data_IF_834205359734
#
_entry.id   IF_834205359734
#
_cell.length_a   1.000
_cell.length_b   1.000
_cell.length_c   1.000
_cell.angle_alpha   90.00
_cell.angle_beta   90.00
_cell.angle_gamma   90.00
#
_symmetry.space_group_name_H-M   'P 1'
#
loop_
_entity.id
_entity.type
_entity.pdbx_description
1 polymer ?
#
# COMPACT_ATOMS: atom_id res chain seq x y z
N UNK A 1 -10.00 -10.56 -3.39
CA UNK A 1 -8.41 -9.83 -3.35
C UNK A 1 -7.21 -9.68 -3.21
N UNK A 2 -6.21 -9.39 -4.14
CA UNK A 2 -4.54 -9.99 -3.41
C UNK A 2 -3.61 -8.50 -2.81
N UNK A 3 -3.38 -8.11 -1.69
CA UNK A 3 -2.93 -6.91 -1.47
C UNK A 3 -1.45 -7.16 -1.42
N UNK A 4 -0.45 -6.51 -2.21
CA UNK A 4 1.00 -6.75 -1.96
C UNK A 4 1.09 -5.86 -0.64
N UNK A 5 2.09 -6.11 0.21
CA UNK A 5 2.71 -5.87 0.88
C UNK A 5 4.36 -6.18 1.45
N UNK A 6 5.08 -4.91 1.43
CA UNK A 6 6.13 -4.99 1.68
C UNK A 6 6.66 -6.19 2.63
N UNK A 7 7.73 -7.23 2.15
CA UNK A 7 7.37 -8.04 3.44
C UNK A 7 8.12 -8.06 4.36
N UNK A 8 8.45 -6.63 5.27
CA UNK A 8 8.71 -6.33 6.45
C UNK A 8 7.53 -5.53 7.18
N UNK A 9 6.23 -4.74 6.64
CA UNK A 9 5.36 -4.73 6.84
C UNK A 9 4.46 -5.49 8.07
N UNK A 10 4.17 -4.60 8.81
CA UNK A 10 3.20 -5.30 9.60
C UNK A 10 1.37 -4.55 10.09
N UNK A 11 0.65 -5.16 9.29
CA UNK A 11 -0.39 -5.09 9.55
C UNK A 11 -0.72 -4.60 10.69
N UNK A 12 -1.56 -3.12 10.79
CA UNK A 12 -1.95 -2.86 12.01
C UNK A 12 -3.70 -2.69 12.60
N UNK A 13 -4.06 -2.48 10.62
CA UNK A 13 -5.63 -2.41 10.64
C UNK A 13 -6.39 -3.15 9.02
N UNK A 14 -7.28 -3.71 9.37
CA UNK A 14 -7.84 -4.05 7.50
C UNK A 14 -9.43 -3.69 8.21
N UNK A 15 -9.69 -2.54 6.91
CA UNK A 15 -11.72 -2.27 7.42
C UNK A 15 -11.91 -2.54 6.52
N UNK A 16 -13.79 -2.86 6.31
CA UNK A 16 -13.79 -3.29 4.57
C UNK A 16 -15.18 -2.30 5.31
N UNK A 17 -16.09 -1.30 3.99
CA UNK A 17 -17.03 -0.54 4.02
C UNK A 17 -18.10 -1.17 3.73
N UNK A 18 -19.50 -1.36 4.02
CA UNK A 18 -20.45 -2.04 3.49
C UNK A 18 -21.73 -1.30 3.81
N UNK A 19 -22.12 -0.21 2.54
CA UNK A 19 -23.77 0.47 2.56
C UNK A 19 -22.77 1.85 3.73
N UNK A 20 -21.39 2.35 3.40
CA UNK A 20 -21.74 3.45 4.77
C UNK A 20 -21.36 2.88 6.20
N UNK A 21 -21.36 1.78 6.60
CA UNK A 21 -20.74 0.75 7.59
C UNK A 21 -19.63 0.58 7.34
N UNK A 22 -19.03 0.62 8.44
CA UNK A 22 -17.22 0.14 9.07
C UNK A 22 -17.45 -1.15 9.46
N UNK A 23 -17.03 -2.11 9.19
CA UNK A 23 -16.25 -3.79 9.16
C UNK A 23 -15.14 -3.82 10.13
N UNK A 24 -14.71 -3.99 11.28
CA UNK A 24 -13.02 -4.33 11.41
C UNK A 24 -13.22 -5.56 10.96
N UNK A 25 -12.31 -5.73 10.13
CA UNK A 25 -11.45 -7.22 9.52
C UNK A 25 -10.60 -7.86 10.69
N UNK A 26 -10.73 -9.09 10.48
CA UNK A 26 -9.45 -9.37 11.86
C UNK A 26 -8.31 -10.30 10.89
N UNK A 27 -7.42 -10.12 11.09
CA UNK A 27 -6.20 -10.38 10.89
C UNK A 27 -5.96 -11.97 11.44
N UNK A 28 -6.04 -12.91 10.57
CA UNK A 28 -6.27 -14.41 10.59
C UNK A 28 -4.89 -15.44 10.30
N UNK A 29 -4.64 -16.27 10.95
CA UNK A 29 -3.97 -17.43 9.99
C UNK A 29 -4.61 -18.27 8.99
N UNK A 30 -3.97 -18.53 7.82
CA UNK A 30 -4.87 -19.11 6.69
C UNK A 30 -5.90 -20.14 6.86
N UNK A 31 -5.91 -21.03 7.99
CA UNK A 31 -6.80 -22.31 8.30
C UNK A 31 -7.51 -21.74 8.73
N UNK A 32 -7.73 -21.01 9.92
CA UNK A 32 -8.54 -20.19 10.49
C UNK A 32 -9.19 -19.43 9.98
N UNK A 33 -8.65 -18.27 8.74
CA UNK A 33 -9.92 -17.48 8.19
C UNK A 33 -10.54 -18.53 7.15
N UNK A 34 -9.95 -19.43 6.61
CA UNK A 34 -11.28 -20.09 6.07
C UNK A 34 -12.01 -20.71 6.79
N UNK A 35 -12.04 -21.27 7.91
CA UNK A 35 -13.01 -22.07 8.81
C UNK A 35 -14.01 -20.89 8.61
N UNK A 36 -13.81 -19.63 9.37
CA UNK A 36 -14.55 -18.35 10.05
C UNK A 36 -15.37 -18.17 8.49
N UNK A 37 -14.84 -18.16 7.31
CA UNK A 37 -15.04 -17.72 5.93
C UNK A 37 -16.62 -18.61 5.31
N UNK A 38 -15.92 -19.84 6.17
CA UNK A 38 -16.93 -20.84 5.02
C UNK A 38 -17.98 -20.87 6.62
N UNK A 39 -18.14 -20.83 7.71
CA UNK A 39 -19.01 -20.47 8.37
C UNK A 39 -20.13 -19.23 7.77
N UNK A 40 -19.64 -18.22 7.91
CA UNK A 40 -19.94 -16.81 8.03
C UNK A 40 -21.05 -16.85 6.74
N UNK A 41 -20.14 -17.77 5.57
CA UNK A 41 -20.80 -17.44 4.08
C UNK A 41 -22.11 -18.86 4.04
N UNK A 42 -21.81 -19.30 5.22
CA UNK A 42 -23.22 -20.72 4.97
C UNK A 42 -24.00 -20.08 5.90
N UNK A 43 -23.89 -18.70 6.94
CA UNK A 43 -24.96 -18.14 7.55
C UNK A 43 -25.58 -17.00 6.78
N UNK A 44 -25.09 -16.52 5.73
CA UNK A 44 -25.45 -15.61 4.66
C UNK A 44 -25.03 -14.07 5.32
N UNK A 45 -23.70 -14.25 6.17
CA UNK A 45 -23.84 -12.90 6.62
C UNK A 45 -22.54 -12.41 5.92
N UNK A 46 -21.93 -10.75 5.78
CA UNK A 46 -21.07 -10.21 5.50
C UNK A 46 -20.01 -10.58 6.06
N UNK A 47 -18.90 -11.18 5.13
CA UNK A 47 -17.53 -11.30 5.92
C UNK A 47 -16.31 -10.47 5.37
N UNK A 48 -15.60 -9.91 6.33
CA UNK A 48 -14.60 -9.32 6.06
C UNK A 48 -13.11 -10.26 6.73
N UNK A 49 -12.47 -10.77 5.88
CA UNK A 49 -11.73 -11.56 6.47
C UNK A 49 -10.09 -11.50 5.71
N UNK A 50 -8.89 -11.27 6.03
CA UNK A 50 -7.63 -10.89 5.65
C UNK A 50 -6.71 -11.95 6.41
N UNK A 51 -6.55 -12.40 4.97
CA UNK A 51 -5.71 -14.06 5.43
C UNK A 51 -3.82 -13.65 4.84
N UNK A 52 -2.80 -13.97 5.66
CA UNK A 52 -1.68 -13.94 4.84
C UNK A 52 -1.15 -15.02 4.33
N UNK A 53 -1.14 -15.17 2.64
CA UNK A 53 -0.60 -15.83 2.38
C UNK A 53 0.47 -16.26 1.63
N UNK A 54 1.55 -15.46 2.48
CA UNK A 54 3.11 -15.90 2.40
C UNK A 54 3.91 -14.89 1.05
N UNK A 55 5.36 -14.58 1.05
CA UNK A 55 5.78 -13.49 0.43
C UNK A 55 5.27 -12.16 0.79
N UNK A 56 5.31 -11.49 1.43
CA UNK A 56 4.20 -10.16 1.65
C UNK A 56 2.97 -10.08 0.94
N UNK A 57 2.23 -10.82 0.48
CA UNK A 57 1.28 -10.86 -0.07
C UNK A 57 0.35 -11.16 1.17
N UNK A 58 -0.60 -10.55 1.11
CA UNK A 58 -2.64 -10.92 2.03
C UNK A 58 -3.48 -10.85 0.70
N UNK A 59 -4.57 -11.73 0.99
CA UNK A 59 -5.74 -12.27 0.54
C UNK A 59 -7.17 -11.64 1.50
N UNK A 60 -7.72 -10.77 0.66
CA UNK A 60 -9.31 -10.65 1.23
C UNK A 60 -10.12 -11.62 0.37
N UNK A 61 -11.16 -12.36 1.07
CA UNK A 61 -12.38 -12.72 0.46
C UNK A 61 -13.33 -11.42 0.96
N UNK A 62 -13.87 -11.14 -0.10
CA UNK A 62 -15.02 -10.02 -0.01
C UNK A 62 -16.28 -10.33 -0.50
N UNK A 63 -17.53 -10.69 0.40
CA UNK A 63 -18.75 -11.52 -0.25
C UNK A 63 -20.00 -10.82 1.08
N UNK A 64 -20.96 -10.78 0.46
CA UNK A 64 -21.39 -10.73 -1.16
C UNK A 64 -21.33 -9.06 -1.59
N UNK A 65 -21.03 -9.00 -2.74
CA UNK A 65 -20.78 -7.69 -3.68
C UNK A 65 -22.13 -7.60 -4.21
N UNK A 66 -23.46 -7.28 -4.53
CA UNK A 66 -24.17 -7.29 -5.47
C UNK A 66 -23.92 -6.35 -6.18
N UNK A 67 -24.69 -6.61 -7.03
CA UNK A 67 -24.98 -6.51 -8.97
C UNK A 67 -24.58 -4.81 -8.92
N UNK A 68 -23.57 -4.16 -9.45
CA UNK A 68 -23.63 -2.72 -9.21
C UNK A 68 -23.02 -2.27 -7.95
N UNK A 69 -22.65 -2.95 -6.63
CA UNK A 69 -22.29 -3.10 -5.61
C UNK A 69 -20.95 -2.37 -5.44
N UNK A 70 -20.54 -1.27 -4.55
CA UNK A 70 -19.21 -1.24 -4.21
C UNK A 70 -18.76 -1.59 -3.09
N UNK A 71 -17.84 -2.11 -2.85
CA UNK A 71 -16.93 -2.20 -1.47
C UNK A 71 -15.48 -1.39 -1.54
N UNK A 72 -15.72 -0.90 -0.61
CA UNK A 72 -14.39 0.15 0.09
C UNK A 72 -13.55 -0.62 1.13
N UNK A 73 -12.54 -1.18 0.94
CA UNK A 73 -11.59 -1.53 1.79
C UNK A 73 -10.44 -0.75 2.01
N UNK A 74 -10.06 -0.29 3.28
CA UNK A 74 -9.05 0.10 4.15
C UNK A 74 -8.14 -0.46 4.51
N UNK A 75 -6.59 -0.87 4.40
CA UNK A 75 -5.74 -1.30 5.06
C UNK A 75 -4.27 -0.46 5.59
N UNK A 76 -3.91 -0.76 6.56
CA UNK A 76 -3.19 0.17 7.47
C UNK A 76 -1.81 -0.73 8.11
N UNK A 77 -1.05 -0.32 7.50
CA UNK A 77 0.37 -1.05 7.57
C UNK A 77 1.33 -0.01 8.46
N UNK A 78 2.27 -0.93 8.84
CA UNK A 78 3.63 0.19 9.91
C UNK A 78 5.14 -0.74 8.65
N UNK A 79 6.35 -0.14 8.62
CA UNK A 79 7.70 -0.71 8.24
C UNK A 79 8.11 0.23 8.88
N UNK A 80 9.35 -0.39 8.85
CA UNK A 80 10.91 0.37 9.37
C UNK A 80 11.47 0.38 8.03
N UNK A 81 11.94 1.91 7.37
CA UNK A 81 12.64 1.99 6.75
C UNK A 81 14.39 1.96 6.96
N UNK A 82 14.98 1.49 6.14
CA UNK A 82 16.68 1.49 6.76
C UNK A 82 17.04 2.68 5.91
N UNK A 83 17.81 3.98 6.53
CA UNK A 83 18.95 4.67 5.67
C UNK A 83 20.59 4.28 5.71
N UNK A 84 20.91 4.27 4.37
CA UNK A 84 21.61 4.27 4.23
C UNK A 84 22.67 5.28 3.33
N UNK A 85 23.52 5.66 3.88
CA UNK A 85 24.83 6.88 3.32
C UNK A 85 23.69 8.36 3.74
N UNK A 86 22.64 8.46 4.47
CA UNK A 86 21.45 9.64 4.15
C UNK A 86 20.38 9.41 3.30
N UNK A 87 20.40 8.52 2.54
CA UNK A 87 19.30 8.03 1.25
C UNK A 87 18.04 6.80 2.26
N UNK A 88 17.50 6.79 1.85
CA UNK A 88 16.18 6.30 2.27
C UNK A 88 15.24 5.94 1.44
N UNK A 89 15.07 5.07 1.22
CA UNK A 89 13.98 4.19 0.18
C UNK A 89 12.64 3.10 0.63
N UNK A 90 11.57 3.83 -0.03
CA UNK A 90 10.51 3.39 0.33
C UNK A 90 9.72 2.84 -0.72
N UNK A 91 9.53 1.27 -1.31
CA UNK A 91 8.92 0.71 -2.17
C UNK A 91 7.91 0.12 -1.64
N UNK A 92 6.26 0.57 -2.57
CA UNK A 92 4.72 -0.05 -2.11
C UNK A 92 5.26 -1.14 -3.78
N UNK A 93 4.90 -2.34 -3.08
CA UNK A 93 4.69 -3.43 -4.40
C UNK A 93 3.32 -2.95 -5.19
N UNK A 94 3.60 -2.18 -6.09
CA UNK A 94 2.33 -1.80 -6.83
C UNK A 94 2.09 -2.49 -8.10
N UNK A 95 2.86 -3.60 -7.96
CA UNK A 95 3.22 -4.49 -9.44
C UNK A 95 2.10 -5.35 -9.34
N UNK A 96 1.25 -5.56 -9.70
CA UNK A 96 -0.28 -6.26 -9.32
C UNK A 96 -0.65 -6.57 -10.98
N UNK A 97 -0.40 -6.46 -12.09
CA UNK A 97 -0.42 -7.02 -13.20
C UNK A 97 -0.84 -8.14 -13.38
N UNK A 98 -0.10 -8.89 -12.79
CA UNK A 98 -0.45 -10.65 -12.30
C UNK A 98 -1.61 -11.03 -12.15
N UNK A 99 -2.08 -10.29 -11.45
CA UNK A 99 -3.19 -10.42 -10.33
C UNK A 99 -4.92 -9.71 -11.14
N UNK A 100 -4.37 -8.89 -11.96
CA UNK A 100 -5.69 -8.34 -12.47
C UNK A 100 -5.32 -8.10 -13.75
N UNK A 101 -6.31 -8.67 -14.85
CA UNK A 101 -6.37 -8.62 -16.08
C UNK A 101 -6.63 -7.04 -17.07
N UNK A 102 -7.51 -6.64 -16.02
CA UNK A 102 -8.42 -5.13 -16.43
C UNK A 102 -7.41 -3.96 -15.39
N UNK A 103 -7.30 -2.91 -16.43
CA UNK A 103 -6.70 -1.68 -15.83
C UNK A 103 -7.07 -1.36 -14.48
N UNK A 104 -6.43 -0.54 -13.45
CA UNK A 104 -7.55 -0.08 -12.80
C UNK A 104 -7.81 1.44 -13.15
N UNK A 105 -9.27 2.04 -12.91
CA UNK A 105 -9.84 2.98 -13.57
C UNK A 105 -8.58 4.09 -13.10
N UNK A 106 -8.18 4.42 -11.26
CA UNK A 106 -7.59 5.31 -10.75
C UNK A 106 -6.37 4.84 -9.72
N UNK A 107 -5.19 5.74 -9.91
CA UNK A 107 -4.25 5.28 -8.82
C UNK A 107 -3.71 6.84 -8.51
N UNK A 108 -4.49 6.88 -7.60
CA UNK A 108 -3.36 8.28 -6.41
C UNK A 108 -2.77 7.75 -5.53
N UNK A 109 -1.72 8.49 -5.17
CA UNK A 109 -0.39 8.37 -4.43
C UNK A 109 -0.19 9.35 -3.59
N UNK A 110 -0.13 9.64 -1.89
CA UNK A 110 -0.02 10.93 -1.35
C UNK A 110 1.00 10.47 -0.54
N UNK A 111 2.17 10.99 -0.55
CA UNK A 111 2.96 10.42 0.78
C UNK A 111 3.54 11.92 1.71
N UNK A 112 3.79 12.18 3.02
CA UNK A 112 4.07 13.14 3.56
C UNK A 112 5.42 12.21 3.91
N UNK A 113 6.13 13.17 3.63
CA UNK A 113 7.71 13.17 3.82
C UNK A 113 7.81 14.31 5.27
N UNK A 114 8.64 13.63 6.07
CA UNK A 114 9.30 14.07 7.55
C UNK A 114 10.36 13.74 7.83
N UNK A 115 11.09 14.38 8.01
CA UNK A 115 12.15 14.05 9.39
C UNK A 115 12.91 15.35 9.75
N UNK A 116 13.74 14.56 11.06
CA UNK A 116 14.50 15.63 12.01
C UNK A 116 15.52 16.67 11.24
N UNK A 117 16.13 16.22 9.84
CA UNK A 117 16.88 16.63 9.07
C UNK A 117 16.23 17.32 8.18
N UNK A 118 17.11 18.69 7.49
CA UNK A 118 16.51 18.94 6.47
C UNK A 118 16.63 17.68 4.85
N UNK A 119 15.63 17.83 4.47
CA UNK A 119 15.47 17.06 3.49
C UNK A 119 16.05 17.59 2.11
N UNK A 120 16.85 16.57 1.23
CA UNK A 120 18.08 17.51 0.50
C UNK A 120 17.09 16.87 -0.98
N UNK A 121 17.11 15.51 -1.36
CA UNK A 121 16.59 15.36 -2.75
C UNK A 121 15.17 14.79 -2.24
N UNK A 122 14.49 14.41 -3.25
CA UNK A 122 13.28 13.56 -3.22
C UNK A 122 12.68 13.36 -4.51
N UNK A 123 12.65 12.17 -4.86
CA UNK A 123 12.56 11.64 -6.46
C UNK A 123 11.87 10.31 -6.48
N UNK A 124 10.76 9.68 -7.56
CA UNK A 124 10.88 8.65 -7.69
C UNK A 124 11.70 8.19 -9.41
N UNK A 125 12.23 7.13 -9.28
CA UNK A 125 12.45 6.46 -10.48
C UNK A 125 11.25 5.70 -11.18
N UNK A 126 10.75 5.42 -10.51
CA UNK A 126 9.43 4.82 -10.79
C UNK A 126 8.12 5.39 -11.62
N UNK A 127 7.84 6.37 -10.90
CA UNK A 127 6.50 7.13 -11.18
C UNK A 127 6.90 8.92 -11.34
N UNK A 128 6.26 9.61 -12.30
CA UNK A 128 6.28 10.98 -12.50
C UNK A 128 5.76 11.58 -11.29
N UNK A 129 6.34 12.01 -10.34
CA UNK A 129 5.84 12.35 -8.94
C UNK A 129 5.58 13.79 -9.07
N UNK A 130 5.01 14.62 -8.16
CA UNK A 130 5.31 16.30 -7.77
C UNK A 130 5.43 16.10 -6.47
N UNK A 131 6.31 16.98 -6.03
CA UNK A 131 7.46 17.27 -4.82
C UNK A 131 6.74 18.16 -4.71
N UNK A 132 5.97 18.66 -3.72
CA UNK A 132 5.78 20.21 -2.64
C UNK A 132 7.09 19.98 -1.71
N UNK A 133 7.16 21.15 -1.30
CA UNK A 133 8.10 21.42 0.02
C UNK A 133 7.31 22.45 0.64
N UNK A 134 7.04 22.00 2.65
CA UNK A 134 6.15 22.89 3.07
C UNK A 134 7.25 23.54 4.34
N UNK A 135 8.40 22.56 4.33
CA UNK A 135 9.94 23.29 5.26
C UNK A 135 10.59 22.54 4.65
N UNK A 136 12.06 22.72 5.73
CA UNK A 136 13.24 22.46 5.13
C UNK A 136 13.26 20.78 5.13
N UNK A 137 12.77 20.47 6.50
CA UNK A 137 12.03 19.11 6.83
C UNK A 137 11.44 18.23 6.34
N UNK A 138 10.13 19.02 5.38
CA UNK A 138 9.20 18.37 5.13
C UNK A 138 8.45 18.93 3.77
N UNK A 139 7.68 17.60 3.16
CA UNK A 139 7.54 17.53 1.59
C UNK A 139 5.89 16.84 1.66
N UNK A 140 5.29 16.89 0.73
CA UNK A 140 4.40 16.42 0.24
C UNK A 140 4.72 15.81 -1.17
N UNK A 141 4.51 14.47 -1.49
CA UNK A 141 4.84 13.84 -2.77
C UNK A 141 3.48 12.87 -3.06
N UNK A 142 3.09 13.87 -4.25
CA UNK A 142 1.72 13.56 -5.50
C UNK A 142 1.82 12.63 -6.23
N UNK A 143 1.35 11.39 -6.59
CA UNK A 143 0.88 11.11 -8.24
C UNK A 143 -0.30 10.62 -8.44
N UNK A 144 -0.66 10.73 -8.90
CA UNK A 144 -2.12 10.77 -9.91
C UNK A 144 -2.07 9.98 -11.64
N UNK A 145 -2.39 8.24 -11.53
CA UNK A 145 -2.74 8.27 -13.01
C UNK A 145 -4.10 7.43 -12.99
N UNK A 146 -5.00 8.09 -14.28
CA UNK A 146 -6.17 6.82 -14.72
C UNK A 146 -6.09 5.55 -15.54
N UNK A 147 -6.49 4.87 -15.99
CA UNK A 147 -6.50 3.61 -16.62
C UNK A 147 -5.38 2.83 -16.70
N UNK A 148 -5.12 2.85 -15.19
CA UNK A 148 -3.62 2.51 -15.47
C UNK A 148 -2.78 0.79 -15.19
N UNK A 149 -2.31 0.22 -16.23
CA UNK A 149 -1.73 -1.24 -15.68
C UNK A 149 -0.65 -1.05 -15.06
N UNK A 150 -1.02 -1.74 -13.38
CA UNK A 150 0.57 -1.36 -12.08
C UNK A 150 0.84 -2.33 -12.80
N UNK A 151 2.00 -1.90 -13.47
CA UNK A 151 3.13 -2.75 -14.52
C UNK A 151 4.36 -2.79 -13.84
N UNK A 152 4.53 -2.03 -12.35
CA UNK A 152 5.91 -1.51 -11.71
C UNK A 152 5.65 -0.92 -10.35
N UNK A 153 6.23 -1.16 -9.08
CA UNK A 153 6.17 -0.97 -7.93
C UNK A 153 6.66 0.59 -8.27
N UNK A 154 5.69 0.90 -6.76
CA UNK A 154 6.57 2.33 -6.58
C UNK A 154 7.48 2.66 -5.55
N UNK A 155 8.86 3.46 -6.03
CA UNK A 155 9.86 3.49 -5.72
C UNK A 155 10.11 5.12 -5.31
N UNK A 156 9.92 5.35 -4.28
CA UNK A 156 10.50 6.47 -3.77
C UNK A 156 11.64 6.85 -2.63
N UNK A 157 12.40 7.70 -2.93
CA UNK A 157 13.58 7.99 -2.59
C UNK A 157 13.53 9.28 -2.04
N UNK A 158 14.31 9.59 -0.60
CA UNK A 158 14.46 10.91 -0.16
C UNK A 158 16.08 10.83 0.86
N UNK A 159 16.59 11.93 0.65
CA UNK A 159 18.18 11.82 1.33
C UNK A 159 17.94 13.33 2.12
N UNK A 160 19.06 12.80 3.12
CA UNK A 160 18.58 14.23 4.36
C UNK A 160 20.34 14.47 4.47
N UNK A 161 21.02 13.65 4.33
CA UNK A 161 22.84 14.64 3.90
C UNK A 161 23.18 14.87 3.06
N UNK A 162 24.09 16.05 3.25
CA UNK A 162 24.59 17.05 1.99
C UNK A 162 25.81 15.39 1.28
N UNK A 163 26.43 14.84 2.21
CA UNK A 163 27.33 13.96 1.44
C UNK A 163 26.66 12.67 0.68
N UNK A 164 25.43 12.68 0.62
CA UNK A 164 24.69 11.09 -0.18
C UNK A 164 24.63 11.60 -1.69
N UNK A 165 24.64 12.67 -1.79
CA UNK A 165 24.86 12.77 -3.59
C UNK A 165 26.12 12.45 -3.89
N UNK A 166 27.14 12.02 -3.23
CA UNK A 166 28.54 12.29 -4.32
C UNK A 166 28.66 10.47 -4.47
N UNK A 167 27.82 9.64 -4.08
CA UNK A 167 28.79 8.21 -4.46
C UNK A 167 27.82 7.58 -5.64
N UNK A 168 26.79 8.25 -5.84
CA UNK A 168 25.86 7.37 -7.32
C UNK A 168 26.16 8.38 -8.19
N UNK A 169 26.64 8.47 -8.47
CA UNK A 169 27.33 8.81 -9.70
C UNK A 169 28.56 8.40 -10.64
N UNK A 170 29.30 7.21 -9.88
CA UNK A 170 30.18 6.09 -10.65
C UNK A 170 29.48 4.80 -11.26
#
# INVERSE_FOLDING_TARGET
YVFPLPEDAAVSSFDMWVDGKKFEGKLLGRDEARRIYEDIVRQQKDPALLEYIGRGAFQARIFPIPPRGERRVELSYSQVLGQQGGLVHYRYPLNTEKFSARPLSEVAISVDVQDRAELRAIYSPSHPVQVTREAANRATVGYEARDVRPDRDFDLYYSVSPDAIAVNLL
#
